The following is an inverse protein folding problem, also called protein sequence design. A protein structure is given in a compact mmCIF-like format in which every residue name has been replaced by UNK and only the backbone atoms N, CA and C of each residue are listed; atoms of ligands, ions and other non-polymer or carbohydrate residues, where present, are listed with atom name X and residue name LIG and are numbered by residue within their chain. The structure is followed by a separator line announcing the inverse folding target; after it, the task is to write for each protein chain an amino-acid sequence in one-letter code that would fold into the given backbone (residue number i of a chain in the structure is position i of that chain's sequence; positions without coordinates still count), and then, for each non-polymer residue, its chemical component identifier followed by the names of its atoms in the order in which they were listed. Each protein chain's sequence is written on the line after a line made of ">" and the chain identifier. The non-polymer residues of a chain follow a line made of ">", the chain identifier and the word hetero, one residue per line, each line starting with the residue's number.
data_IF_482074685439
#
_entry.id   IF_482074685439
#
_cell.length_a   1.000
_cell.length_b   1.000
_cell.length_c   1.000
_cell.angle_alpha   90.00
_cell.angle_beta   90.00
_cell.angle_gamma   90.00
#
_symmetry.space_group_name_H-M   'P 1'
#
loop_
_entity.id
_entity.type
_entity.pdbx_description
1 polymer ?
#
# COMPACT_ATOMS: atom_id res chain seq x y z
N UNK A 1 42.16 -40.47 -11.52
CA UNK A 1 40.94 -39.10 -11.07
C UNK A 1 41.29 -39.23 -9.37
N UNK A 2 41.63 -37.83 -8.30
CA UNK A 2 41.66 -38.17 -6.95
C UNK A 2 40.40 -37.48 -6.34
N UNK A 3 39.53 -38.50 -5.96
CA UNK A 3 37.60 -38.35 -5.32
C UNK A 3 38.84 -37.10 -3.93
N UNK A 4 38.33 -36.30 -3.99
CA UNK A 4 38.33 -36.17 -2.62
C UNK A 4 36.96 -35.58 -1.58
N UNK A 5 37.31 -36.69 -0.83
CA UNK A 5 35.99 -37.16 0.13
C UNK A 5 36.18 -35.65 1.25
N UNK A 6 34.61 -35.51 1.17
CA UNK A 6 34.27 -34.24 1.79
C UNK A 6 33.99 -34.96 3.17
N UNK A 7 34.45 -34.67 4.29
CA UNK A 7 34.15 -35.46 5.30
C UNK A 7 33.21 -34.56 6.02
N UNK A 8 31.76 -34.79 5.69
CA UNK A 8 30.64 -34.31 6.09
C UNK A 8 30.66 -34.21 7.53
N UNK A 9 30.89 -35.05 8.57
CA UNK A 9 30.89 -34.66 9.97
C UNK A 9 31.30 -33.47 10.24
N UNK A 10 32.65 -32.67 9.57
CA UNK A 10 33.37 -31.61 10.35
C UNK A 10 32.60 -30.23 9.67
N UNK A 11 31.64 -30.82 8.67
CA UNK A 11 30.94 -29.49 8.64
C UNK A 11 29.71 -28.95 9.10
N UNK A 12 29.16 -30.20 10.66
CA UNK A 12 28.56 -29.88 11.37
C UNK A 12 28.57 -28.11 12.37
N UNK A 13 29.81 -27.99 12.91
CA UNK A 13 29.88 -26.68 13.27
C UNK A 13 29.23 -25.38 12.39
N UNK A 14 30.05 -25.71 10.99
CA UNK A 14 29.85 -24.37 9.54
C UNK A 14 28.61 -24.45 9.15
N UNK A 15 27.50 -25.62 9.65
CA UNK A 15 25.56 -25.68 9.45
C UNK A 15 25.70 -24.56 10.55
N UNK A 16 25.69 -24.70 11.67
CA UNK A 16 25.64 -24.02 12.83
C UNK A 16 25.96 -22.28 12.69
N UNK A 17 26.60 -22.54 12.49
CA UNK A 17 27.35 -21.15 12.24
C UNK A 17 26.63 -20.47 11.35
N UNK A 18 26.10 -21.29 9.95
CA UNK A 18 25.57 -20.77 9.25
C UNK A 18 23.97 -20.46 9.68
N UNK A 19 23.42 -21.07 9.83
CA UNK A 19 22.15 -21.01 10.53
C UNK A 19 22.00 -19.89 11.48
N UNK A 20 23.05 -19.48 12.22
CA UNK A 20 23.30 -18.49 13.28
C UNK A 20 22.77 -17.08 12.55
N UNK A 21 23.96 -17.18 11.49
CA UNK A 21 24.13 -15.71 10.50
C UNK A 21 22.41 -15.86 9.75
N UNK A 22 22.20 -16.56 9.26
CA UNK A 22 20.78 -16.59 8.43
C UNK A 22 19.88 -16.06 9.31
N UNK A 23 19.48 -16.82 10.51
CA UNK A 23 18.80 -16.31 11.40
C UNK A 23 18.48 -14.85 12.15
N UNK A 24 20.42 -14.60 12.39
CA UNK A 24 20.56 -12.95 12.74
C UNK A 24 19.93 -12.47 11.33
N UNK A 25 20.14 -12.42 10.09
CA UNK A 25 20.05 -11.47 9.04
C UNK A 25 18.05 -11.17 9.01
N UNK A 26 17.73 -12.99 9.16
CA UNK A 26 16.17 -12.77 8.93
C UNK A 26 16.01 -11.89 10.33
N UNK A 27 16.04 -12.01 11.60
CA UNK A 27 15.84 -10.71 12.74
C UNK A 27 16.23 -9.48 12.42
N UNK A 28 17.22 -9.21 11.23
CA UNK A 28 17.67 -7.74 11.57
C UNK A 28 16.58 -7.10 10.58
N UNK A 29 16.33 -7.97 9.20
CA UNK A 29 15.19 -7.97 8.22
C UNK A 29 13.88 -7.58 8.09
N UNK A 30 13.52 -8.33 9.35
CA UNK A 30 12.54 -7.70 10.07
C UNK A 30 12.11 -6.44 10.92
N UNK A 31 13.39 -6.08 11.71
CA UNK A 31 13.25 -5.24 12.08
C UNK A 31 13.34 -3.66 12.16
N UNK A 32 14.58 -4.07 10.52
CA UNK A 32 14.31 -2.88 9.39
C UNK A 32 12.69 -3.23 8.89
N UNK A 33 11.72 -2.60 9.19
CA UNK A 33 10.57 -2.66 8.84
C UNK A 33 11.41 -1.52 6.97
N UNK A 34 11.25 -1.79 6.04
CA UNK A 34 12.10 -1.78 5.32
C UNK A 34 12.12 -0.17 5.09
N UNK A 35 13.53 0.40 4.94
CA UNK A 35 13.37 1.84 4.55
C UNK A 35 12.97 1.79 3.18
N UNK A 36 12.60 1.34 2.44
CA UNK A 36 11.14 2.02 1.73
C UNK A 36 10.55 3.09 2.62
N UNK A 37 11.08 3.81 2.05
CA UNK A 37 9.99 5.45 1.26
C UNK A 37 8.94 5.07 0.69
N UNK A 38 7.88 5.35 1.01
CA UNK A 38 6.95 4.91 0.21
C UNK A 38 7.14 4.58 -1.46
N UNK A 39 7.34 3.38 -1.81
CA UNK A 39 7.95 3.03 -3.26
C UNK A 39 6.43 3.82 -4.40
N UNK A 40 5.69 4.33 -3.77
CA UNK A 40 4.45 5.22 -4.30
C UNK A 40 4.89 6.85 -3.88
N UNK A 41 5.83 7.18 -5.11
CA UNK A 41 5.32 9.04 -4.35
C UNK A 41 4.27 9.98 -4.59
N UNK A 42 3.33 9.11 -4.90
CA UNK A 42 2.05 9.92 -4.67
C UNK A 42 0.98 8.81 -3.85
N UNK A 43 1.82 8.17 -2.96
CA UNK A 43 0.93 7.30 -1.98
C UNK A 43 0.78 8.04 -0.38
N UNK A 44 -0.51 8.85 -0.35
CA UNK A 44 -1.38 9.07 0.59
C UNK A 44 -0.40 8.65 1.82
N UNK A 45 -0.05 8.84 3.67
CA UNK A 45 0.23 7.88 4.25
C UNK A 45 -0.81 7.11 4.75
N UNK A 46 -1.23 5.64 4.38
CA UNK A 46 -1.92 5.02 5.08
C UNK A 46 -2.27 4.81 6.24
N UNK A 47 -2.98 5.94 7.12
CA UNK A 47 -2.74 6.39 8.45
C UNK A 47 -3.69 4.42 8.92
N UNK A 48 -2.47 3.69 9.46
CA UNK A 48 -2.84 2.24 9.91
C UNK A 48 -3.76 2.08 10.69
N UNK A 49 -3.91 3.27 11.81
CA UNK A 49 -5.20 3.56 12.45
C UNK A 49 -6.10 3.92 12.13
N UNK A 50 -6.74 4.32 11.31
CA UNK A 50 -7.65 4.52 10.40
C UNK A 50 -8.25 3.24 9.55
N UNK A 51 -8.33 2.13 10.16
CA UNK A 51 -9.15 0.85 9.17
C UNK A 51 -9.94 1.49 8.12
N UNK A 52 -10.13 0.40 7.20
CA UNK A 52 -10.88 0.77 6.07
C UNK A 52 -12.21 1.58 6.11
N UNK A 53 -12.06 2.47 5.28
CA UNK A 53 -13.28 3.57 5.32
C UNK A 53 -14.67 2.81 5.10
N UNK A 54 -15.75 2.56 5.61
CA UNK A 54 -16.77 1.79 5.91
C UNK A 54 -17.71 2.92 4.86
N UNK A 55 -17.79 2.22 3.60
CA UNK A 55 -18.50 2.43 2.30
C UNK A 55 -19.73 1.48 2.16
N UNK A 56 -20.62 1.80 3.31
CA UNK A 56 -21.84 1.04 3.57
C UNK A 56 -22.81 1.98 2.37
N UNK A 57 -22.96 2.81 2.27
CA UNK A 57 -23.54 3.66 1.26
C UNK A 57 -23.51 3.39 -0.13
N UNK A 58 -22.08 2.75 -0.34
CA UNK A 58 -21.66 2.14 -1.44
C UNK A 58 -22.32 0.94 -1.97
N UNK A 59 -22.20 -0.08 -0.67
CA UNK A 59 -22.58 -1.50 -0.62
C UNK A 59 -23.69 -1.63 -0.86
N UNK A 60 -24.92 -0.81 -0.35
CA UNK A 60 -25.95 -0.81 0.03
C UNK A 60 -26.66 -0.58 -1.41
N UNK A 61 -26.23 0.81 -2.64
CA UNK A 61 -26.52 1.11 -3.91
C UNK A 61 -25.72 0.08 -5.02
N UNK A 62 -24.89 -0.77 -4.72
CA UNK A 62 -24.96 -1.81 -5.02
C UNK A 62 -25.91 -3.31 -4.97
N UNK A 63 -26.26 -3.44 -4.25
CA UNK A 63 -26.93 -4.92 -3.57
C UNK A 63 -28.70 -4.16 -3.93
N UNK A 64 -28.71 -2.86 -3.98
CA UNK A 64 -30.17 -2.66 -4.76
C UNK A 64 -29.89 -2.26 -6.28
N UNK A 65 -29.26 -2.22 -6.96
CA UNK A 65 -28.70 -2.37 -7.83
C UNK A 65 -28.76 -3.81 -8.74
N UNK A 66 -28.46 -4.48 -7.83
CA UNK A 66 -28.45 -6.35 -8.26
C UNK A 66 -29.83 -6.51 -8.20
N UNK A 67 -30.48 -6.13 -6.88
CA UNK A 67 -32.21 -6.62 -7.10
C UNK A 67 -33.34 -5.75 -7.53
N UNK A 68 -33.02 -4.61 -8.18
CA UNK A 68 -33.73 -4.08 -8.96
C UNK A 68 -33.71 -4.69 -10.82
N UNK A 69 -34.71 -4.06 -11.59
CA UNK A 69 -34.89 -4.15 -12.68
C UNK A 69 -33.84 -3.23 -13.31
N UNK A 70 -33.46 -3.33 -14.69
CA UNK A 70 -32.13 -2.65 -15.22
C UNK A 70 -32.58 -1.05 -14.89
N UNK A 71 -31.82 -0.27 -14.57
CA UNK A 71 -32.14 1.24 -14.43
C UNK A 71 -32.44 1.91 -15.80
N UNK A 72 -33.61 2.36 -15.67
CA UNK A 72 -34.26 3.59 -17.24
C UNK A 72 -33.31 4.35 -17.15
N UNK A 73 -33.09 4.88 -18.62
CA UNK A 73 -32.33 5.64 -19.14
C UNK A 73 -31.83 7.12 -18.34
N UNK A 74 -33.07 7.24 -18.01
CA UNK A 74 -33.07 8.38 -17.08
C UNK A 74 -32.73 8.92 -15.80
N UNK A 75 -33.38 7.49 -15.32
CA UNK A 75 -32.25 6.89 -13.73
C UNK A 75 -31.41 6.90 -13.91
N UNK A 76 -30.29 6.18 -14.85
CA UNK A 76 -29.02 5.94 -15.29
C UNK A 76 -28.47 7.47 -15.45
N UNK A 77 -29.10 8.64 -16.00
CA UNK A 77 -28.28 9.77 -15.89
C UNK A 77 -28.50 10.67 -15.33
N UNK A 78 -29.52 10.73 -14.31
CA UNK A 78 -29.59 11.28 -12.75
C UNK A 78 -28.38 10.85 -12.10
N UNK A 79 -27.89 9.48 -11.72
CA UNK A 79 -27.31 8.85 -10.58
C UNK A 79 -25.33 9.55 -11.14
N UNK A 80 -25.99 9.24 -12.49
CA UNK A 80 -25.03 9.78 -13.22
C UNK A 80 -24.15 11.23 -12.55
N UNK A 81 -25.23 12.18 -13.07
CA UNK A 81 -24.88 13.42 -12.37
C UNK A 81 -25.07 13.56 -10.78
N UNK A 82 -25.22 12.90 -10.15
CA UNK A 82 -25.20 13.26 -8.80
C UNK A 82 -24.09 12.88 -8.43
N UNK A 83 -22.83 12.07 -9.32
CA UNK A 83 -21.39 11.77 -8.92
C UNK A 83 -20.51 10.69 -9.39
N UNK A 84 -19.94 9.67 -8.73
CA UNK A 84 -19.17 8.59 -9.47
C UNK A 84 -19.56 7.72 -10.43
N UNK A 85 -20.47 7.44 -10.55
CA UNK A 85 -21.19 6.58 -11.64
C UNK A 85 -22.71 5.92 -11.14
N UNK A 86 -23.06 5.75 -12.58
CA UNK A 86 -24.68 5.32 -12.12
C UNK A 86 -25.48 3.94 -11.83
N UNK A 87 -24.45 3.45 -11.08
CA UNK A 87 -24.60 2.57 -9.21
C UNK A 87 -24.73 3.27 -7.89
N UNK A 88 -23.24 3.84 -8.07
CA UNK A 88 -23.10 4.82 -6.28
C UNK A 88 -23.53 6.00 -6.58
N UNK A 89 -24.01 6.47 -7.47
CA UNK A 89 -24.44 8.09 -7.51
C UNK A 89 -22.93 8.59 -6.40
N UNK A 90 -23.94 9.60 -5.97
CA UNK A 90 -23.15 10.38 -4.96
C UNK A 90 -22.97 9.67 -3.50
N UNK A 91 -22.88 8.42 -3.21
CA UNK A 91 -23.15 7.63 -2.00
C UNK A 91 -21.65 7.57 -1.37
N UNK A 92 -21.07 7.76 -0.42
CA UNK A 92 -20.07 7.89 0.18
C UNK A 92 -18.77 8.68 -0.14
N UNK A 93 -19.23 9.78 -1.12
CA UNK A 93 -18.18 10.24 -2.05
C UNK A 93 -17.17 11.01 -1.23
N UNK A 94 -17.95 11.88 0.24
CA UNK A 94 -17.37 12.15 1.38
C UNK A 94 -15.97 11.26 1.98
N UNK A 95 -16.30 10.45 1.86
CA UNK A 95 -15.65 8.97 2.41
C UNK A 95 -14.16 8.92 1.40
N UNK A 96 -14.42 8.60 0.39
CA UNK A 96 -13.43 8.01 -0.73
C UNK A 96 -12.27 9.09 -0.80
N UNK A 97 -10.92 8.73 -0.78
CA UNK A 97 -9.50 9.49 -0.65
C UNK A 97 -9.33 10.11 -2.23
N UNK A 98 -9.60 11.41 -2.45
CA UNK A 98 -9.36 12.05 -3.46
C UNK A 98 -8.17 12.65 -3.77
N UNK A 99 -7.93 13.40 -4.82
CA UNK A 99 -6.13 14.21 -4.98
C UNK A 99 -6.81 15.46 -3.98
N UNK A 100 -7.84 15.59 -3.80
CA UNK A 100 -7.96 17.10 -3.09
C UNK A 100 -7.79 16.99 -1.53
N UNK A 101 -8.05 15.71 -0.86
CA UNK A 101 -8.08 15.48 0.17
C UNK A 101 -6.40 14.16 0.89
N UNK A 102 -6.42 14.04 -0.26
CA UNK A 102 -4.98 13.61 -0.25
C UNK A 102 -3.84 13.69 0.54
N UNK A 103 -3.61 13.66 1.59
CA UNK A 103 -2.37 14.76 2.01
C UNK A 103 -0.79 14.28 1.44
N UNK A 104 -0.77 14.88 0.07
CA UNK A 104 0.61 14.05 -0.79
C UNK A 104 1.69 14.93 -0.53
N UNK A 105 2.74 14.53 -0.20
CA UNK A 105 3.93 15.83 -0.89
C UNK A 105 4.08 15.96 -2.14
N UNK A 106 4.27 16.68 -2.52
CA UNK A 106 4.88 16.96 -4.11
C UNK A 106 6.22 16.57 -4.10
N UNK A 107 6.87 15.79 -5.10
CA UNK A 107 7.98 15.23 -5.62
C UNK A 107 9.13 16.68 -6.07
N UNK A 108 8.51 18.10 -6.13
CA UNK A 108 9.10 18.72 -5.91
C UNK A 108 9.94 19.29 -4.18
N UNK A 109 8.95 19.41 -3.32
CA UNK A 109 9.01 19.49 -1.98
C UNK A 109 10.01 18.41 -1.43
N UNK A 110 10.13 17.22 -1.76
CA UNK A 110 10.48 15.83 -1.22
C UNK A 110 12.06 16.39 -1.95
N UNK A 111 12.24 16.80 -3.60
CA UNK A 111 13.89 16.72 -4.08
C UNK A 111 14.32 18.26 -2.92
N UNK A 112 13.07 19.05 -2.98
CA UNK A 112 14.18 20.39 -2.11
C UNK A 112 14.50 20.20 -0.60
N UNK A 113 13.73 19.34 0.41
CA UNK A 113 14.22 18.82 1.69
C UNK A 113 15.53 17.82 1.44
N UNK A 114 15.65 16.91 0.61
CA UNK A 114 16.22 16.07 0.37
C UNK A 114 17.70 16.86 -0.14
N UNK A 115 17.71 17.94 -0.91
CA UNK A 115 18.89 18.81 -1.48
C UNK A 115 19.48 19.49 -0.13
N UNK A 116 18.26 20.21 0.90
CA UNK A 116 18.60 21.24 1.98
C UNK A 116 19.33 20.02 2.89
N UNK A 117 18.84 18.70 3.22
CA UNK A 117 19.53 17.30 4.34
C UNK A 117 20.94 17.21 3.54
N UNK A 118 21.04 17.09 2.47
CA UNK A 118 22.53 16.92 1.80
C UNK A 118 23.74 18.21 1.95
N UNK A 119 22.92 19.41 1.67
CA UNK A 119 23.80 20.30 1.29
C UNK A 119 23.75 21.23 3.14
N UNK A 120 23.07 20.69 3.71
CA UNK A 120 23.44 21.22 5.42
C UNK A 120 23.01 22.58 5.50
N UNK A 121 22.28 22.96 4.69
CA UNK A 121 21.90 24.51 4.95
C UNK A 121 20.24 24.78 5.82
N UNK A 122 20.75 24.71 6.90
CA UNK A 122 19.12 25.03 7.71
C UNK A 122 18.90 26.30 7.82
#
# INVERSE_FOLDING_TARGET
>A
MRSVRFNLSALRPVRILFAICVSALLVFSQALPAFSAPVNPGGSPTAPQQGEAQLRGIEKEAQEAVLKDPYSRKETQTKAQEGLNEVQGAADLNKMSRPENAKATSVEDKLKNALESVTGKN
#
